data_IF_295821452485
#
_entry.id   IF_295821452485
#
_cell.length_a   1.000
_cell.length_b   1.000
_cell.length_c   1.000
_cell.angle_alpha   90.00
_cell.angle_beta   90.00
_cell.angle_gamma   90.00
#
_symmetry.space_group_name_H-M   'P 1'
#
loop_
_entity.id
_entity.type
_entity.pdbx_description
1 polymer ?
#
# COMPACT_ATOMS: atom_id res chain seq x y z
N UNK A 1 5.83 68.54 14.51
CA UNK A 1 5.01 67.77 13.44
C UNK A 1 5.47 66.30 12.79
N UNK A 2 4.64 65.39 12.74
CA UNK A 2 3.77 65.31 11.56
C UNK A 2 4.84 65.05 10.43
N UNK A 3 4.88 63.26 10.10
CA UNK A 3 4.09 62.92 9.45
C UNK A 3 5.28 61.34 9.40
N UNK A 4 4.58 59.84 9.89
CA UNK A 4 3.82 58.89 9.40
C UNK A 4 3.82 58.60 7.91
N UNK A 5 3.71 57.07 8.08
CA UNK A 5 3.49 55.82 6.61
C UNK A 5 5.12 55.18 6.30
N UNK A 6 5.00 53.52 5.95
CA UNK A 6 3.51 52.92 6.09
C UNK A 6 3.96 51.70 6.83
N UNK A 7 3.52 50.67 7.53
CA UNK A 7 3.57 49.36 8.07
C UNK A 7 2.81 48.31 6.67
N UNK A 8 3.92 47.75 6.02
CA UNK A 8 3.22 46.71 5.24
C UNK A 8 3.11 45.28 5.57
N UNK A 9 2.26 45.03 5.69
CA UNK A 9 1.71 43.55 5.83
C UNK A 9 1.27 42.73 4.67
N UNK A 10 1.99 41.92 4.54
CA UNK A 10 1.91 40.87 3.32
C UNK A 10 0.82 39.66 4.48
N UNK A 11 -0.44 39.80 3.72
CA UNK A 11 -1.18 38.81 4.53
C UNK A 11 -1.43 37.56 3.25
N UNK A 12 -0.30 36.54 3.59
CA UNK A 12 -0.32 35.14 3.10
C UNK A 12 -1.64 34.00 3.13
N UNK A 13 -2.37 34.32 2.41
CA UNK A 13 -3.48 33.56 2.52
C UNK A 13 -3.35 32.53 1.74
N UNK A 14 -3.07 31.42 2.80
CA UNK A 14 -3.87 29.77 2.99
C UNK A 14 -4.41 29.65 3.02
N UNK A 15 -4.93 29.08 1.75
CA UNK A 15 -6.20 28.51 1.49
C UNK A 15 -5.80 26.62 1.87
N UNK A 16 -6.31 26.31 3.44
CA UNK A 16 -6.62 24.68 3.49
C UNK A 16 -7.58 24.26 2.90
N UNK A 17 -7.23 23.54 1.95
CA UNK A 17 -8.09 22.37 1.21
C UNK A 17 -8.38 21.16 2.15
N UNK A 18 -9.91 21.24 2.70
CA UNK A 18 -10.19 20.52 3.41
C UNK A 18 -10.39 18.87 2.31
N UNK A 19 -9.14 17.84 2.44
CA UNK A 19 -9.49 16.75 1.61
C UNK A 19 -10.54 15.86 2.13
N UNK A 20 -11.58 15.78 1.65
CA UNK A 20 -12.57 14.50 1.83
C UNK A 20 -12.52 13.11 2.15
N UNK A 21 -12.23 12.97 3.41
CA UNK A 21 -11.77 11.08 3.52
C UNK A 21 -12.76 10.59 2.75
N UNK A 22 -12.37 9.28 2.42
CA UNK A 22 -13.60 8.27 1.70
C UNK A 22 -13.64 7.43 3.66
N UNK A 23 -15.07 7.10 3.34
CA UNK A 23 -15.42 6.59 4.57
C UNK A 23 -15.98 5.29 4.44
N UNK A 24 -14.89 4.41 4.78
CA UNK A 24 -14.37 3.11 4.39
C UNK A 24 -15.64 2.42 5.52
N UNK A 25 -16.30 2.75 6.34
CA UNK A 25 -16.88 1.92 7.54
C UNK A 25 -18.22 1.51 6.86
N UNK A 26 -18.41 2.09 6.25
CA UNK A 26 -20.00 1.67 4.91
C UNK A 26 -20.02 2.38 3.39
N UNK A 27 -19.14 1.64 2.82
CA UNK A 27 -19.02 2.04 1.84
C UNK A 27 -20.30 1.53 1.03
N UNK A 28 -21.14 2.82 0.56
CA UNK A 28 -22.24 2.85 -0.08
C UNK A 28 -22.71 2.63 -1.58
N UNK A 29 -21.51 2.96 -2.19
CA UNK A 29 -20.86 2.89 -3.65
C UNK A 29 -19.84 1.99 -4.35
N UNK A 30 -19.87 1.32 -5.48
CA UNK A 30 -18.82 0.47 -6.35
C UNK A 30 -17.52 1.19 -6.45
N UNK A 31 -17.48 2.62 -6.35
CA UNK A 31 -16.21 3.12 -6.85
C UNK A 31 -16.29 3.38 -4.95
N UNK A 32 -16.81 3.38 -3.79
CA UNK A 32 -16.13 3.56 -2.54
C UNK A 32 -15.61 2.12 -2.17
N UNK A 33 -16.09 1.03 -2.33
CA UNK A 33 -15.58 -0.55 -2.13
C UNK A 33 -14.35 -0.56 -2.75
N UNK A 34 -14.26 -0.74 -4.24
CA UNK A 34 -13.14 -0.53 -5.07
C UNK A 34 -12.16 0.44 -4.07
N UNK A 35 -12.02 1.63 -4.12
CA UNK A 35 -11.06 2.77 -3.32
C UNK A 35 -10.60 2.36 -1.93
N UNK A 36 -12.26 2.00 -1.39
CA UNK A 36 -11.58 0.95 0.11
C UNK A 36 -10.99 -0.31 0.26
N UNK A 37 -11.13 -0.70 -0.52
CA UNK A 37 -10.17 -2.27 -0.93
C UNK A 37 -8.90 -1.62 -1.17
N UNK A 38 -8.38 -1.01 -2.04
CA UNK A 38 -7.02 -0.35 -2.64
C UNK A 38 -6.29 0.41 -0.96
N UNK A 39 -6.94 1.61 -0.17
CA UNK A 39 -6.75 1.79 0.99
C UNK A 39 -6.69 0.71 2.15
N UNK A 40 -6.94 -0.38 1.99
CA UNK A 40 -7.14 -1.63 3.13
C UNK A 40 -5.42 -1.99 2.98
N UNK A 41 -5.79 -2.42 1.88
CA UNK A 41 -4.41 -3.12 0.72
C UNK A 41 -2.80 -2.46 1.14
N UNK A 42 -3.12 -0.65 0.69
CA UNK A 42 -2.31 -0.16 1.33
C UNK A 42 -1.90 -0.25 2.46
N UNK A 43 -2.68 -0.39 3.80
CA UNK A 43 -2.24 -1.01 4.81
C UNK A 43 -1.56 -2.02 5.05
N UNK A 44 -2.47 -3.55 4.66
CA UNK A 44 -1.34 -4.86 4.65
C UNK A 44 -0.24 -4.38 4.46
N UNK A 45 0.33 -4.03 3.00
CA UNK A 45 1.88 -3.53 2.40
C UNK A 45 2.30 -3.16 3.95
N UNK A 46 1.95 -2.21 4.35
CA UNK A 46 2.87 -1.53 5.20
C UNK A 46 3.29 -2.07 6.34
N UNK A 47 2.29 -2.97 6.59
CA UNK A 47 2.63 -4.36 7.64
C UNK A 47 3.64 -5.31 7.22
N UNK A 48 3.38 -5.57 5.96
CA UNK A 48 4.52 -6.36 5.16
C UNK A 48 5.59 -5.76 5.14
N UNK A 49 5.54 -5.00 4.78
CA UNK A 49 7.13 -3.75 4.49
C UNK A 49 7.89 -4.14 6.03
N UNK A 50 7.16 -3.76 7.50
CA UNK A 50 7.46 -3.39 8.55
C UNK A 50 7.52 -4.61 8.93
N UNK A 51 7.22 -5.42 9.20
CA UNK A 51 7.76 -7.13 9.48
C UNK A 51 8.76 -7.28 8.35
N UNK A 52 9.14 -7.49 7.18
CA UNK A 52 10.29 -7.68 6.00
C UNK A 52 11.06 -6.89 7.06
N UNK A 53 11.39 -5.32 7.07
CA UNK A 53 12.19 -4.86 7.97
C UNK A 53 13.02 -5.59 9.02
N UNK A 54 12.04 -6.05 9.89
CA UNK A 54 12.40 -6.50 11.05
C UNK A 54 12.84 -7.70 11.39
N UNK A 55 12.27 -8.69 10.21
CA UNK A 55 12.95 -9.65 9.76
C UNK A 55 14.73 -9.61 9.25
N UNK A 56 14.81 -9.17 8.50
CA UNK A 56 16.31 -8.73 7.53
C UNK A 56 17.08 -8.17 8.68
N UNK A 57 16.55 -7.13 9.60
CA UNK A 57 17.66 -7.11 10.17
C UNK A 57 17.87 -8.21 11.05
N UNK A 58 17.32 -9.02 11.69
CA UNK A 58 18.07 -10.02 12.17
C UNK A 58 18.56 -10.93 11.82
N UNK A 59 19.05 -10.75 10.15
CA UNK A 59 19.62 -12.16 9.75
C UNK A 59 21.42 -11.35 8.95
N UNK A 60 22.32 -12.76 8.76
CA UNK A 60 23.28 -12.29 8.29
C UNK A 60 23.54 -11.83 7.03
N UNK A 61 24.28 -11.04 6.08
CA UNK A 61 24.20 -10.83 4.64
C UNK A 61 23.95 -11.46 3.61
N UNK A 62 24.07 -12.78 3.82
CA UNK A 62 23.60 -13.99 3.17
C UNK A 62 22.35 -14.47 3.20
N UNK A 63 21.97 -14.38 4.33
CA UNK A 63 20.23 -14.75 4.64
C UNK A 63 19.82 -13.74 4.38
N UNK A 64 19.86 -12.56 4.38
CA UNK A 64 19.63 -11.10 3.38
C UNK A 64 19.20 -11.38 2.60
N UNK A 65 20.46 -11.67 1.42
CA UNK A 65 20.43 -11.58 0.17
C UNK A 65 19.00 -13.06 -0.41
N UNK A 66 19.81 -13.66 0.37
CA UNK A 66 18.07 -14.69 -0.01
C UNK A 66 17.10 -14.86 0.36
N UNK A 67 16.54 -14.32 1.67
CA UNK A 67 15.46 -13.35 2.07
C UNK A 67 15.27 -12.07 0.66
N UNK A 68 15.76 -11.28 0.19
CA UNK A 68 15.85 -10.51 -0.45
C UNK A 68 15.25 -11.23 -1.94
N UNK A 69 15.62 -11.70 -2.31
CA UNK A 69 15.70 -13.16 -3.91
C UNK A 69 14.03 -13.93 -3.60
N UNK A 70 13.87 -14.50 -2.25
CA UNK A 70 12.32 -14.67 -2.44
C UNK A 70 11.18 -13.92 -2.22
N UNK A 71 11.50 -12.69 -1.83
CA UNK A 71 10.80 -11.51 -1.42
C UNK A 71 10.52 -10.68 -2.43
N UNK A 72 11.55 -10.52 -3.50
CA UNK A 72 11.13 -10.14 -4.76
C UNK A 72 10.28 -11.59 -5.79
N UNK A 73 10.72 -12.60 -5.62
CA UNK A 73 9.82 -14.00 -6.40
C UNK A 73 8.44 -13.84 -5.91
N UNK A 74 7.89 -13.58 -4.69
CA UNK A 74 6.83 -13.63 -4.33
C UNK A 74 6.25 -12.44 -4.53
N UNK A 75 6.32 -11.13 -5.07
CA UNK A 75 6.03 -10.10 -5.28
C UNK A 75 5.61 -10.51 -6.83
N UNK A 76 6.46 -10.97 -7.39
CA UNK A 76 6.01 -11.09 -9.27
C UNK A 76 5.31 -12.53 -9.21
N UNK A 77 5.33 -13.53 -8.38
CA UNK A 77 4.10 -14.93 -8.18
C UNK A 77 2.90 -14.46 -7.79
N UNK A 78 2.42 -13.08 -6.86
CA UNK A 78 1.34 -12.57 -6.11
C UNK A 78 0.84 -12.13 -6.94
N UNK A 79 1.69 -10.93 -8.33
CA UNK A 79 0.83 -9.73 -8.80
C UNK A 79 0.88 -10.42 -9.96
N UNK A 80 1.29 -11.66 -10.84
CA UNK A 80 1.09 -12.64 -11.68
C UNK A 80 -0.14 -13.41 -11.43
N UNK A 81 -0.26 -13.82 -9.63
CA UNK A 81 -2.04 -14.40 -9.54
C UNK A 81 -2.87 -14.16 -9.51
N UNK A 82 -2.87 -12.61 -8.86
CA UNK A 82 -4.23 -11.78 -8.39
C UNK A 82 -4.28 -10.59 -9.61
N UNK A 83 -3.42 -10.13 -10.44
CA UNK A 83 -3.68 -9.22 -11.23
C UNK A 83 -3.72 -10.29 -12.96
N UNK A 84 -4.02 -11.05 -13.51
CA UNK A 84 -3.28 -11.38 -14.32
C UNK A 84 -4.09 -10.54 -15.47
N UNK A 85 -3.12 -11.09 -16.78
CA UNK A 85 -3.69 -10.11 -17.39
C UNK A 85 -4.93 -10.34 -18.76
N UNK A 86 -5.53 -9.68 -18.49
CA UNK A 86 -6.51 -10.04 -19.65
C UNK A 86 -7.06 -8.83 -20.41
N UNK A 87 -8.17 -9.16 -21.39
CA UNK A 87 -9.05 -7.93 -21.99
C UNK A 87 -9.04 -6.81 -21.04
N UNK A 88 -8.72 -5.73 -22.12
CA UNK A 88 -8.78 -4.10 -21.51
C UNK A 88 -10.40 -4.28 -20.65
N UNK A 89 -11.48 -4.55 -21.51
CA UNK A 89 -12.70 -4.55 -21.15
C UNK A 89 -12.88 -5.29 -19.71
N UNK A 90 -12.58 -6.55 -19.47
CA UNK A 90 -12.54 -7.46 -18.37
C UNK A 90 -11.89 -6.84 -17.17
N UNK A 91 -10.59 -6.29 -17.22
CA UNK A 91 -10.08 -5.79 -16.48
C UNK A 91 -10.76 -4.40 -15.91
N UNK A 92 -11.29 -3.90 -16.52
CA UNK A 92 -11.74 -2.33 -16.30
C UNK A 92 -13.27 -2.91 -15.41
N UNK A 93 -13.75 -4.11 -15.08
CA UNK A 93 -14.83 -4.18 -14.25
C UNK A 93 -15.00 -4.11 -12.90
N UNK A 94 -15.69 -4.07 -12.07
CA UNK A 94 -15.71 -3.66 -11.34
C UNK A 94 -15.16 -5.32 -9.87
N UNK A 95 -16.21 -6.37 -10.70
CA UNK A 95 -15.71 -7.94 -9.90
C UNK A 95 -14.81 -8.33 -9.86
N UNK A 96 -13.69 -7.62 -11.31
CA UNK A 96 -11.99 -7.78 -11.39
C UNK A 96 -11.37 -7.53 -10.37
N UNK A 97 -11.88 -6.31 -9.90
CA UNK A 97 -11.00 -5.52 -9.29
C UNK A 97 -11.31 -5.51 -7.94
N UNK A 98 -11.97 -6.05 -7.36
CA UNK A 98 -12.59 -6.29 -6.26
C UNK A 98 -11.95 -7.70 -5.74
N UNK A 99 -12.34 -8.93 -6.97
CA UNK A 99 -11.38 -9.64 -6.47
C UNK A 99 -10.09 -10.10 -6.76
N UNK A 100 -9.58 -9.19 -7.07
CA UNK A 100 -8.06 -8.52 -7.16
C UNK A 100 -7.51 -8.14 -6.24
N UNK A 101 -8.56 -7.27 -5.78
CA UNK A 101 -7.99 -6.67 -4.52
C UNK A 101 -8.23 -7.56 -3.15
N UNK A 102 -8.73 -8.19 -3.03
CA UNK A 102 -8.97 -9.21 -1.77
C UNK A 102 -8.17 -10.47 -2.56
N UNK A 103 -8.05 -11.18 -3.58
CA UNK A 103 -6.26 -11.89 -3.87
C UNK A 103 -4.89 -11.12 -3.14
N UNK A 104 -4.88 -9.66 -3.67
CA UNK A 104 -3.87 -8.95 -3.52
C UNK A 104 -3.59 -9.16 -1.36
N UNK A 105 -4.69 -8.71 -1.13
CA UNK A 105 -5.14 -8.29 0.64
C UNK A 105 -4.79 -10.05 0.97
N UNK A 106 -5.01 -11.18 0.54
CA UNK A 106 -5.01 -12.35 1.34
C UNK A 106 -3.34 -12.76 0.97
N UNK A 107 -2.64 -12.67 -0.07
CA UNK A 107 -1.30 -12.87 -0.23
C UNK A 107 -0.57 -12.02 0.83
N UNK A 108 -0.64 -10.81 0.65
CA UNK A 108 0.26 -9.53 1.68
C UNK A 108 -0.23 -10.15 3.09
N UNK A 109 -1.08 -10.56 3.35
CA UNK A 109 -1.28 -10.85 4.72
C UNK A 109 -0.80 -12.49 5.00
N UNK A 110 -0.73 -13.01 4.54
CA UNK A 110 -0.08 -14.52 4.60
C UNK A 110 1.03 -14.47 4.42
N UNK A 111 1.88 -13.70 3.69
CA UNK A 111 3.66 -13.06 3.25
C UNK A 111 3.70 -12.59 4.76
N UNK A 112 2.78 -11.71 5.56
CA UNK A 112 3.43 -11.09 6.42
C UNK A 112 3.04 -11.82 7.91
N UNK A 113 2.95 -12.91 7.97
CA UNK A 113 2.72 -14.08 8.74
C UNK A 113 3.62 -15.37 8.44
N UNK A 114 4.55 -15.87 7.28
CA UNK A 114 5.27 -16.49 6.54
C UNK A 114 6.88 -15.34 7.32
N UNK A 115 7.12 -14.42 7.32
CA UNK A 115 7.99 -13.86 7.21
C UNK A 115 8.47 -13.45 8.75
N UNK A 116 7.39 -13.30 9.51
CA UNK A 116 7.59 -13.70 11.46
C UNK A 116 8.41 -14.88 11.61
N UNK A 117 8.35 -16.25 10.84
CA UNK A 117 8.52 -17.38 10.78
C UNK A 117 9.83 -18.39 10.17
N UNK A 118 9.88 -16.69 8.99
CA UNK A 118 11.21 -16.94 8.24
C UNK A 118 12.57 -17.94 8.57
N UNK A 119 12.65 -18.92 7.49
CA UNK A 119 14.38 -19.38 8.13
C UNK A 119 15.24 -19.36 6.82
N UNK A 120 16.24 -19.44 6.75
CA UNK A 120 16.82 -19.79 5.65
C UNK A 120 16.40 -20.97 4.73
N UNK A 121 16.73 -21.61 3.15
CA UNK A 121 16.35 -22.66 3.58
C UNK A 121 17.70 -23.21 2.95
N UNK A 122 17.42 -24.72 3.70
CA UNK A 122 19.07 -25.59 3.86
C UNK A 122 19.36 -25.97 2.79
N UNK A 123 20.54 -25.45 2.74
CA UNK A 123 21.39 -26.41 1.27
C UNK A 123 21.45 -27.91 1.88
#
# INVERSE_FOLDING_TARGET
MKQSFIFGMLFLYTTAFAQEQLDCSKPDCTYCEINCGWLHLEKLDKKLNQQYQKTKRALTESQQQSLINQQRKWIKERDETCWPKLPEEEMLTANYKLEAIECLSNQTSDRTEQLKHWKPENN
#
